data_IF_813257266405
#
_entry.id   IF_813257266405
#
_cell.length_a   1.000
_cell.length_b   1.000
_cell.length_c   1.000
_cell.angle_alpha   90.00
_cell.angle_beta   90.00
_cell.angle_gamma   90.00
#
_symmetry.space_group_name_H-M   'P 1'
#
loop_
_entity.id
_entity.type
_entity.pdbx_description
1 polymer ?
#
# COMPACT_ATOMS: atom_id res chain seq x y z
N UNK A 1 -0.58 8.12 -19.54
CA UNK A 1 0.68 8.16 -19.50
C UNK A 1 1.21 9.71 -18.66
N UNK A 2 0.67 10.83 -18.38
CA UNK A 2 1.11 11.37 -17.71
C UNK A 2 0.68 11.71 -16.48
N UNK A 3 -1.02 11.19 -16.05
CA UNK A 3 -1.14 11.25 -14.60
C UNK A 3 -0.72 9.52 -13.94
N UNK A 4 -0.47 8.87 -14.80
CA UNK A 4 0.56 7.47 -13.67
C UNK A 4 1.66 8.20 -12.64
N UNK A 5 2.13 8.75 -13.58
CA UNK A 5 3.97 9.63 -13.17
C UNK A 5 3.52 10.32 -12.37
N UNK A 6 2.40 10.86 -12.34
CA UNK A 6 2.22 12.13 -11.19
C UNK A 6 1.61 11.03 -9.84
N UNK A 7 1.19 10.40 -10.06
CA UNK A 7 0.60 9.17 -8.63
C UNK A 7 1.98 8.74 -8.39
N UNK A 8 3.00 8.08 -9.08
CA UNK A 8 3.86 7.73 -8.82
C UNK A 8 4.71 8.69 -8.31
N UNK A 9 4.98 10.01 -8.87
CA UNK A 9 6.10 10.99 -7.70
C UNK A 9 5.25 11.62 -6.80
N UNK A 10 4.21 11.36 -6.76
CA UNK A 10 3.29 11.77 -5.67
C UNK A 10 3.76 10.93 -4.30
N UNK A 11 3.77 9.68 -4.86
CA UNK A 11 3.87 8.24 -3.91
C UNK A 11 5.39 8.40 -3.80
N UNK A 12 6.41 8.50 -4.29
CA UNK A 12 7.76 9.11 -4.38
C UNK A 12 8.15 10.10 -3.31
N UNK A 13 7.67 10.93 -3.67
CA UNK A 13 7.70 11.96 -2.98
C UNK A 13 7.43 11.89 -1.58
N UNK A 14 6.35 11.33 -1.44
CA UNK A 14 5.97 10.59 -0.02
C UNK A 14 6.85 9.54 0.64
N UNK A 15 7.84 8.86 -0.12
CA UNK A 15 8.36 8.12 0.58
C UNK A 15 9.42 8.50 1.19
N UNK A 16 9.76 9.99 1.30
CA UNK A 16 11.27 10.59 1.37
C UNK A 16 10.77 11.01 2.91
N UNK A 17 10.01 11.39 3.58
CA UNK A 17 9.49 11.81 4.68
C UNK A 17 8.65 11.10 5.53
N UNK A 18 8.25 9.62 5.03
CA UNK A 18 7.17 9.44 6.01
C UNK A 18 7.33 7.65 5.75
N UNK A 19 8.81 7.12 6.40
CA UNK A 19 8.65 6.07 6.81
C UNK A 19 8.07 5.27 7.79
N UNK A 20 7.90 6.61 9.05
CA UNK A 20 7.21 6.24 9.81
C UNK A 20 5.87 5.93 10.10
N UNK A 21 5.02 6.65 9.09
CA UNK A 21 4.33 6.59 8.61
C UNK A 21 3.04 5.26 8.20
N UNK A 22 4.26 4.37 7.66
CA UNK A 22 4.21 3.17 6.74
C UNK A 22 3.75 2.14 7.30
N UNK A 23 3.76 1.99 8.64
CA UNK A 23 3.12 0.83 9.48
C UNK A 23 1.31 0.99 9.64
N UNK A 24 1.09 2.26 9.53
CA UNK A 24 -0.40 2.63 9.73
C UNK A 24 -0.55 2.85 7.83
N UNK A 25 -0.26 3.42 7.26
CA UNK A 25 -0.44 3.43 5.84
C UNK A 25 -0.15 2.13 5.36
N UNK A 26 0.60 1.13 5.92
CA UNK A 26 0.29 -0.42 5.49
C UNK A 26 -0.73 -0.73 5.84
N UNK A 27 -1.21 -0.63 6.92
CA UNK A 27 -3.03 -1.19 7.06
C UNK A 27 -4.34 -0.53 5.98
N UNK A 28 -3.58 0.82 5.68
CA UNK A 28 -4.53 1.28 4.45
C UNK A 28 -3.86 1.38 3.41
N UNK A 29 -2.58 0.83 2.93
CA UNK A 29 -2.40 0.73 1.69
C UNK A 29 -2.66 -0.73 0.86
N UNK A 30 -3.00 -1.59 2.09
CA UNK A 30 -3.56 -3.17 2.10
C UNK A 30 -4.95 -3.07 1.14
N UNK A 31 -5.50 -2.02 1.11
CA UNK A 31 -6.73 -2.37 0.48
C UNK A 31 -7.16 -2.33 -0.66
N UNK A 32 -6.17 -2.71 -2.04
CA UNK A 32 -6.00 -2.36 -3.01
C UNK A 32 -5.69 -4.33 -3.70
N UNK A 33 -5.14 -5.12 -2.47
CA UNK A 33 -5.12 -6.48 -2.81
C UNK A 33 -6.19 -7.56 -2.81
N UNK A 34 -7.22 -7.17 -2.14
CA UNK A 34 -8.56 -7.92 -1.63
C UNK A 34 -9.39 -7.19 -2.93
N UNK A 35 -9.63 -7.20 -3.60
CA UNK A 35 -11.19 -7.28 -4.45
C UNK A 35 -11.98 -8.63 -4.34
N UNK A 36 -11.72 -9.35 -3.74
CA UNK A 36 -12.34 -10.43 -2.99
C UNK A 36 -14.17 -10.01 -3.08
N UNK A 37 -14.98 -10.78 -4.04
CA UNK A 37 -16.51 -10.31 -4.22
C UNK A 37 -17.05 -10.82 -3.02
N UNK A 38 -17.25 -9.33 -1.50
CA UNK A 38 -17.72 -9.10 -0.68
C UNK A 38 -18.88 -9.34 -0.73
N UNK A 39 -20.12 -10.20 -0.48
CA UNK A 39 -21.68 -9.89 -0.18
C UNK A 39 -21.88 -8.37 0.27
N UNK A 40 -21.54 -7.49 -0.35
CA UNK A 40 -22.11 -5.86 0.20
C UNK A 40 -23.23 -5.79 0.03
N UNK A 41 -24.10 -6.09 1.22
CA UNK A 41 -25.73 -5.77 1.03
C UNK A 41 -25.43 -4.28 1.45
N UNK A 42 -26.30 -3.14 0.48
CA UNK A 42 -26.87 -1.90 1.02
C UNK A 42 -28.21 -1.88 1.61
N UNK A 43 -28.22 -1.79 2.66
CA UNK A 43 -29.59 -1.41 3.39
C UNK A 43 -30.27 -0.05 3.36
N UNK A 44 -31.00 0.52 3.42
CA UNK A 44 -32.11 1.39 3.86
C UNK A 44 -32.40 1.55 5.70
N UNK A 45 -32.29 0.34 5.95
CA UNK A 45 -32.59 0.33 7.21
C UNK A 45 -31.83 0.28 8.60
N UNK A 46 -30.82 0.79 8.20
CA UNK A 46 -29.98 1.19 9.56
C UNK A 46 -30.46 2.46 9.52
N UNK A 47 -30.26 2.65 10.82
CA UNK A 47 -30.56 4.26 11.70
C UNK A 47 -29.47 4.95 11.16
N UNK A 48 -29.67 6.35 11.41
CA UNK A 48 -28.78 7.71 11.06
C UNK A 48 -27.79 7.81 11.12
N UNK A 49 -27.52 7.47 12.39
CA UNK A 49 -26.68 7.49 13.49
C UNK A 49 -24.90 5.99 13.12
N UNK A 50 -25.73 5.04 12.56
CA UNK A 50 -25.10 3.95 12.10
C UNK A 50 -24.52 3.99 10.44
N UNK A 51 -22.77 3.68 10.12
CA UNK A 51 -22.47 3.97 9.00
C UNK A 51 -22.60 2.27 8.77
N UNK A 52 -22.60 1.16 9.33
CA UNK A 52 -22.16 -0.31 8.94
C UNK A 52 -22.55 -1.39 10.03
N UNK A 53 -23.10 -2.38 10.00
CA UNK A 53 -22.61 -3.45 10.71
C UNK A 53 -22.34 -4.47 10.21
N UNK A 54 -21.13 -5.11 10.68
CA UNK A 54 -20.16 -5.87 10.17
C UNK A 54 -20.03 -7.28 11.04
N UNK A 55 -20.91 -8.06 11.06
CA UNK A 55 -20.59 -9.40 12.05
C UNK A 55 -21.54 -8.96 13.39
N UNK A 56 -22.36 -8.43 13.55
CA UNK A 56 -23.53 -8.19 14.54
C UNK A 56 -22.98 -6.62 15.54
N UNK A 57 -21.19 -5.70 14.90
CA UNK A 57 -20.80 -5.06 15.21
C UNK A 57 -21.32 -3.66 14.62
N UNK A 58 -21.66 -2.44 15.38
CA UNK A 58 -22.15 -1.54 14.59
C UNK A 58 -20.92 -0.26 14.50
N UNK A 59 -21.13 -0.08 13.66
CA UNK A 59 -20.11 1.77 13.08
C UNK A 59 -20.51 2.42 13.26
N UNK A 60 -20.40 3.59 14.21
CA UNK A 60 -20.81 4.73 13.86
C UNK A 60 -20.87 5.44 12.93
N UNK A 61 -21.63 6.31 12.73
CA UNK A 61 -21.78 7.17 11.19
C UNK A 61 -20.86 8.25 11.99
N UNK A 62 -20.36 8.62 12.80
CA UNK A 62 -19.43 9.88 13.70
C UNK A 62 -18.00 9.17 13.46
N UNK A 63 -17.62 7.85 13.36
CA UNK A 63 -16.44 7.55 13.33
C UNK A 63 -16.27 7.61 11.53
N UNK A 64 -17.43 7.34 10.90
CA UNK A 64 -16.95 7.16 9.50
C UNK A 64 -16.49 8.40 9.12
N UNK A 65 -17.41 9.81 9.56
CA UNK A 65 -17.07 10.93 9.53
C UNK A 65 -15.88 11.67 9.87
N UNK A 66 -14.87 11.19 11.25
CA UNK A 66 -13.90 11.23 11.26
C UNK A 66 -12.70 10.67 10.34
N UNK A 67 -12.91 9.53 9.61
CA UNK A 67 -12.03 9.28 8.83
C UNK A 67 -12.21 9.83 7.54
N UNK A 68 -13.25 10.16 6.63
CA UNK A 68 -13.60 10.85 5.72
C UNK A 68 -13.19 12.13 5.43
N UNK A 69 -13.77 13.09 6.82
CA UNK A 69 -12.83 14.31 7.00
C UNK A 69 -11.34 14.56 7.17
N UNK A 70 -10.98 13.75 7.84
CA UNK A 70 -9.22 13.28 7.92
C UNK A 70 -8.40 13.28 6.15
N UNK A 71 -9.49 12.41 5.43
CA UNK A 71 -8.95 12.03 3.85
C UNK A 71 -9.78 13.17 3.32
N UNK A 72 -10.53 14.08 3.16
CA UNK A 72 -10.66 15.23 2.90
C UNK A 72 -9.80 16.60 3.34
N UNK A 73 -8.92 16.51 4.35
CA UNK A 73 -8.29 17.74 4.45
C UNK A 73 -6.60 16.91 4.15
N UNK A 74 -6.35 15.97 3.44
CA UNK A 74 -5.23 14.84 3.03
C UNK A 74 -5.16 15.36 1.84
N UNK A 75 -6.43 14.97 1.08
CA UNK A 75 -6.34 15.40 -0.44
C UNK A 75 -6.72 16.92 -0.86
N UNK A 76 -7.09 17.28 -0.40
CA UNK A 76 -7.61 18.91 -0.54
C UNK A 76 -5.55 20.13 -0.08
N UNK A 77 -5.38 19.41 0.47
CA UNK A 77 -4.06 19.38 0.84
C UNK A 77 -3.27 19.21 -0.63
N UNK A 78 -2.86 18.44 -0.97
CA UNK A 78 -2.14 17.53 -2.03
C UNK A 78 -2.57 18.24 -3.41
N UNK A 79 -4.16 18.08 -3.79
CA UNK A 79 -4.43 18.55 -4.73
C UNK A 79 -5.48 19.86 -5.07
N UNK A 80 -5.99 20.41 -4.13
CA UNK A 80 -6.59 21.50 -3.86
C UNK A 80 -8.41 20.62 -4.61
N UNK A 81 -9.57 21.72 -3.97
CA UNK A 81 -10.61 21.01 -3.91
C UNK A 81 -11.61 20.18 -5.14
N UNK A 82 -10.90 21.13 -6.08
CA UNK A 82 -10.82 20.35 -7.45
C UNK A 82 -10.72 19.08 -7.69
N UNK A 83 -9.97 18.24 -7.16
CA UNK A 83 -9.67 16.55 -6.86
C UNK A 83 -11.03 16.30 -7.05
N UNK A 84 -12.14 16.45 -6.18
CA UNK A 84 -13.49 15.66 -6.01
C UNK A 84 -14.23 14.98 -7.51
N UNK A 85 -13.82 16.22 -8.69
CA UNK A 85 -14.57 15.77 -9.50
C UNK A 85 -13.50 14.63 -11.00
N UNK A 86 -12.11 14.89 -10.31
CA UNK A 86 -11.53 13.76 -10.97
C UNK A 86 -11.75 12.58 -10.90
N UNK A 87 -11.12 12.20 -12.04
CA UNK A 87 -11.59 10.20 -11.82
C UNK A 87 -10.17 9.76 -11.73
N UNK A 88 -10.29 8.52 -10.97
CA UNK A 88 -9.43 7.88 -9.96
C UNK A 88 -9.50 6.29 -10.74
N UNK A 89 -8.89 5.64 -11.29
CA UNK A 89 -9.68 3.93 -11.48
C UNK A 89 -11.15 3.67 -12.01
N UNK A 90 -11.17 4.77 -12.87
CA UNK A 90 -12.11 4.85 -13.67
C UNK A 90 -13.65 5.59 -12.73
N UNK A 91 -13.22 6.01 -11.28
CA UNK A 91 -14.59 6.68 -10.74
C UNK A 91 -14.04 7.62 -10.26
N UNK A 92 -15.29 8.51 -9.50
CA UNK A 92 -14.54 10.13 -8.94
C UNK A 92 -13.57 10.14 -7.94
N UNK A 93 -12.64 11.13 -7.31
CA UNK A 93 -12.10 11.07 -6.44
C UNK A 93 -13.18 10.75 -5.17
N UNK A 94 -14.31 11.68 -5.10
CA UNK A 94 -15.41 11.06 -4.07
C UNK A 94 -15.56 9.89 -3.81
N UNK A 95 -15.64 9.15 -4.80
CA UNK A 95 -16.57 8.02 -4.58
C UNK A 95 -14.71 6.57 -4.27
N UNK A 96 -14.04 6.85 -4.80
CA UNK A 96 -12.97 6.42 -4.27
C UNK A 96 -12.34 6.50 -3.04
N UNK A 97 -12.43 7.67 -2.13
CA UNK A 97 -11.93 8.22 -1.09
C UNK A 97 -13.35 7.39 -0.03
N UNK A 98 -14.51 7.24 -0.46
CA UNK A 98 -15.67 6.81 0.08
C UNK A 98 -15.57 5.46 0.41
N UNK A 99 -14.98 4.99 -0.87
CA UNK A 99 -14.81 3.30 -1.13
C UNK A 99 -13.24 2.86 0.06
N UNK A 100 -12.40 3.84 0.42
CA UNK A 100 -11.53 3.28 1.47
C UNK A 100 -11.98 3.73 2.92
N UNK A 101 -12.83 4.84 2.53
CA UNK A 101 -13.42 4.92 4.44
C UNK A 101 -13.89 3.34 4.09
N UNK A 102 -15.08 2.65 3.88
CA UNK A 102 -15.63 1.68 3.78
C UNK A 102 -14.37 1.01 3.92
N UNK A 103 -13.52 0.42 3.25
CA UNK A 103 -12.72 -0.75 3.47
C UNK A 103 -11.97 -0.59 4.57
N UNK A 104 -11.77 0.20 4.82
CA UNK A 104 -11.03 0.66 5.92
C UNK A 104 -11.74 0.34 7.62
N UNK A 105 -12.68 0.78 7.98
CA UNK A 105 -13.87 0.43 9.03
C UNK A 105 -14.03 -1.26 9.04
N UNK A 106 -13.98 -1.63 7.50
CA UNK A 106 -14.68 -3.48 7.63
C UNK A 106 -13.21 -4.22 7.82
N UNK A 107 -12.20 -3.13 7.66
CA UNK A 107 -10.85 -4.14 7.90
C UNK A 107 -10.35 -4.03 9.17
N UNK A 108 -10.39 -2.97 10.21
CA UNK A 108 -10.97 -2.86 11.41
C UNK A 108 -12.08 -3.80 12.27
N UNK A 109 -12.84 -3.46 12.27
CA UNK A 109 -13.90 -4.47 12.37
C UNK A 109 -13.78 -5.60 12.27
N UNK A 110 -13.41 -6.70 10.83
CA UNK A 110 -12.44 -7.57 11.09
C UNK A 110 -11.61 -7.89 11.65
N UNK A 111 -10.61 -7.22 12.01
CA UNK A 111 -9.38 -7.10 13.23
C UNK A 111 -9.89 -7.31 15.01
N UNK A 112 -10.71 -6.67 14.65
CA UNK A 112 -11.73 -6.62 16.35
C UNK A 112 -12.47 -7.82 16.77
N UNK A 113 -12.96 -8.56 15.30
CA UNK A 113 -13.43 -9.78 15.78
C UNK A 113 -12.17 -11.02 15.95
N UNK A 114 -10.72 -10.94 15.47
CA UNK A 114 -10.09 -11.29 15.79
C UNK A 114 -9.14 -11.55 17.41
N UNK A 115 -9.39 -9.96 17.58
CA UNK A 115 -9.44 -9.54 19.08
C UNK A 115 -10.19 -10.23 19.96
N UNK A 116 -11.63 -10.46 19.28
CA UNK A 116 -12.22 -11.26 20.34
C UNK A 116 -11.96 -12.51 20.77
N UNK A 117 -11.64 -13.02 19.49
CA UNK A 117 -11.32 -14.55 19.24
C UNK A 117 -10.32 -15.07 20.31
N UNK A 118 -8.78 -14.07 20.49
CA UNK A 118 -8.01 -14.48 20.83
C UNK A 118 -8.19 -13.86 22.37
N UNK A 119 -9.22 -12.94 22.43
CA UNK A 119 -9.47 -12.54 24.00
C UNK A 119 -8.20 -11.35 23.77
N UNK A 120 -7.92 -10.50 23.15
CA UNK A 120 -6.87 -9.28 23.35
C UNK A 120 -7.84 -8.41 23.95
N UNK A 121 -7.21 -7.37 24.65
CA UNK A 121 -7.32 -6.38 25.31
C UNK A 121 -6.72 -5.47 25.71
N UNK A 122 -7.08 -4.17 25.77
CA UNK A 122 -6.31 -2.87 25.95
C UNK A 122 -5.87 -2.89 27.28
N UNK A 123 -5.11 -2.59 27.44
CA UNK A 123 -4.34 -2.53 28.66
C UNK A 123 -4.49 -1.13 29.57
N UNK A 124 -4.18 -0.81 30.87
CA UNK A 124 -4.26 0.38 31.70
C UNK A 124 -3.29 1.60 30.84
N UNK A 125 -2.32 1.30 30.22
CA UNK A 125 -1.54 2.35 29.81
C UNK A 125 -2.29 2.38 28.09
N UNK A 126 -2.64 1.47 27.32
CA UNK A 126 -3.07 1.51 26.11
C UNK A 126 -3.97 2.81 25.92
N UNK A 127 -4.89 2.72 27.22
CA UNK A 127 -5.96 3.37 27.49
C UNK A 127 -5.62 5.09 27.52
N UNK A 128 -4.61 5.02 28.77
CA UNK A 128 -4.17 6.25 28.75
C UNK A 128 -3.47 7.03 27.49
N UNK A 129 -2.67 5.90 26.92
CA UNK A 129 -2.08 6.92 25.89
C UNK A 129 -3.18 6.91 24.48
N UNK A 130 -4.00 6.47 24.49
CA UNK A 130 -5.54 6.84 23.48
C UNK A 130 -6.47 8.23 24.15
N UNK A 131 -6.19 8.59 25.33
CA UNK A 131 -7.07 9.21 26.39
C UNK A 131 -6.28 10.67 25.77
N UNK A 132 -4.66 10.40 25.80
CA UNK A 132 -3.81 11.61 25.25
C UNK A 132 -3.73 11.86 24.14
N UNK A 133 -3.76 10.92 23.35
CA UNK A 133 -3.61 11.19 21.53
C UNK A 133 -5.16 11.92 21.15
N UNK A 134 -6.10 11.36 21.76
CA UNK A 134 -7.61 12.11 21.39
C UNK A 134 -7.60 13.66 21.95
N UNK A 135 -6.94 13.90 23.10
CA UNK A 135 -6.76 15.19 23.42
C UNK A 135 -5.94 15.77 22.23
N UNK A 136 -4.62 15.61 22.04
CA UNK A 136 -3.77 16.01 21.13
C UNK A 136 -4.52 16.56 19.60
N UNK A 137 -5.22 15.65 18.97
CA UNK A 137 -5.97 15.51 18.03
C UNK A 137 -7.23 16.64 17.87
N UNK A 138 -7.96 16.88 19.37
CA UNK A 138 -8.76 17.48 19.35
C UNK A 138 -8.13 19.13 19.52
N UNK A 139 -7.21 18.92 20.02
CA UNK A 139 -6.36 20.74 20.44
C UNK A 139 -6.24 21.21 18.59
N UNK A 140 -6.02 20.14 18.04
CA UNK A 140 -5.98 20.79 16.12
C UNK A 140 -7.20 20.39 15.41
N UNK A 141 -8.04 20.26 15.98
CA UNK A 141 -9.65 19.72 15.66
C UNK A 141 -10.59 21.30 15.40
N UNK A 142 -11.21 22.19 14.42
CA UNK A 142 -11.48 23.57 14.28
C UNK A 142 -13.29 22.57 13.55
N UNK A 143 -14.01 21.48 13.99
CA UNK A 143 -14.92 20.83 13.25
C UNK A 143 -16.51 21.18 13.89
N UNK A 144 -16.43 22.59 14.54
CA UNK A 144 -18.01 22.97 15.11
C UNK A 144 -19.01 21.52 15.87
N UNK A 145 -18.05 21.06 16.77
CA UNK A 145 -18.75 20.00 17.73
C UNK A 145 -19.09 18.90 16.93
N UNK A 146 -18.74 18.71 15.70
CA UNK A 146 -19.47 17.31 14.63
C UNK A 146 -18.80 16.42 15.01
N UNK A 147 -17.13 16.24 15.60
CA UNK A 147 -16.89 15.15 15.85
C UNK A 147 -16.95 15.84 17.64
N UNK A 148 -16.43 14.75 18.76
CA UNK A 148 -16.11 15.06 19.75
C UNK A 148 -14.93 13.81 20.33
N UNK A 149 -14.18 14.14 21.55
CA UNK A 149 -13.42 13.69 21.93
C UNK A 149 -13.38 11.91 21.49
N UNK A 150 -14.96 11.64 22.10
CA UNK A 150 -15.36 10.27 22.37
C UNK A 150 -15.13 9.69 21.47
N UNK A 151 -15.78 10.37 20.20
CA UNK A 151 -15.75 9.79 18.91
C UNK A 151 -14.20 9.35 18.43
N UNK A 152 -12.95 10.29 18.41
CA UNK A 152 -11.86 10.19 18.42
C UNK A 152 -10.98 8.78 19.01
N UNK A 153 -11.75 8.70 20.59
CA UNK A 153 -10.74 7.52 21.38
C UNK A 153 -11.74 6.50 21.00
N UNK A 154 -12.31 6.35 20.61
CA UNK A 154 -13.52 5.13 20.07
C UNK A 154 -12.65 4.68 18.65
N UNK A 155 -12.71 5.44 17.89
CA UNK A 155 -11.76 5.02 16.45
C UNK A 155 -10.23 4.54 16.79
N UNK A 156 -9.64 5.51 18.27
CA UNK A 156 -7.96 4.79 18.34
C UNK A 156 -8.61 3.43 19.11
N UNK A 157 -8.72 3.15 19.69
CA UNK A 157 -9.79 2.27 20.66
C UNK A 157 -9.59 0.95 19.27
N UNK A 158 -10.44 1.20 18.48
CA UNK A 158 -10.65 -0.08 17.30
C UNK A 158 -9.42 0.07 16.71
N UNK A 159 -8.70 0.52 16.51
CA UNK A 159 -7.56 0.88 15.80
C UNK A 159 -6.15 -0.11 16.45
N UNK A 160 -6.57 0.30 18.15
CA UNK A 160 -5.65 -0.27 18.68
C UNK A 160 -5.59 -1.84 18.67
N UNK A 161 -6.83 -2.34 19.15
CA UNK A 161 -6.92 -3.66 18.92
C UNK A 161 -7.13 -4.18 17.77
N UNK A 162 -6.95 -3.66 16.45
CA UNK A 162 -7.08 -4.08 15.44
C UNK A 162 -5.17 -4.50 15.09
N UNK A 163 -4.33 -3.16 15.91
CA UNK A 163 -3.05 -3.30 15.46
C UNK A 163 -2.77 -4.59 16.55
N UNK A 164 -2.95 -4.99 17.74
CA UNK A 164 -2.74 -5.81 18.54
C UNK A 164 -3.15 -7.05 17.83
N UNK A 165 -3.84 -7.73 17.54
CA UNK A 165 -4.64 -8.73 16.43
C UNK A 165 -3.66 -8.78 15.84
N UNK A 166 -3.61 -8.28 14.27
CA UNK A 166 -2.02 -7.94 13.47
C UNK A 166 -1.12 -8.67 13.98
N UNK A 167 -0.67 -8.18 14.83
CA UNK A 167 0.65 -8.74 15.44
C UNK A 167 0.31 -10.04 15.67
N UNK A 168 -0.43 -10.71 17.03
CA UNK A 168 -1.36 -11.94 17.20
C UNK A 168 -1.11 -12.52 16.08
N UNK A 169 -1.77 -12.82 15.18
CA UNK A 169 -2.29 -13.27 14.01
C UNK A 169 -1.03 -13.95 13.12
N UNK A 170 0.06 -12.37 13.07
CA UNK A 170 1.41 -12.96 12.81
C UNK A 170 2.57 -13.15 13.77
N UNK A 171 2.26 -13.66 14.47
CA UNK A 171 3.57 -13.79 15.65
C UNK A 171 4.00 -15.05 15.04
N UNK A 172 3.67 -15.83 14.31
CA UNK A 172 4.41 -17.12 13.69
C UNK A 172 5.47 -16.67 12.32
N UNK A 173 5.34 -15.46 11.99
CA UNK A 173 6.42 -15.01 11.09
C UNK A 173 7.55 -15.25 11.64
N UNK A 174 8.61 -15.84 11.04
CA UNK A 174 9.85 -15.46 10.69
C UNK A 174 10.66 -14.06 10.84
N UNK A 175 10.94 -13.42 12.09
CA UNK A 175 11.58 -11.86 11.74
C UNK A 175 13.79 -12.23 11.62
N UNK A 176 14.12 -13.18 12.05
CA UNK A 176 15.30 -13.12 11.58
C UNK A 176 15.19 -12.61 9.79
N UNK A 177 16.48 -11.49 9.54
CA UNK A 177 16.95 -11.90 8.17
C UNK A 177 17.90 -11.45 8.28
N UNK A 178 18.70 -11.84 7.06
CA UNK A 178 20.37 -12.23 7.14
C UNK A 178 20.27 -11.08 5.93
N UNK A 179 22.22 -10.81 5.96
CA UNK A 179 22.13 -9.76 5.42
C UNK A 179 21.80 -9.90 3.87
N UNK A 180 22.31 -11.41 3.43
CA UNK A 180 22.14 -11.53 1.84
C UNK A 180 20.33 -10.90 1.59
N UNK A 181 19.68 -11.29 2.58
CA UNK A 181 17.87 -10.71 2.36
C UNK A 181 17.88 -9.47 2.49
N UNK A 182 18.77 -8.43 3.23
CA UNK A 182 18.80 -7.10 3.15
C UNK A 182 19.33 -6.51 2.15
N UNK A 183 20.23 -7.19 1.28
CA UNK A 183 21.26 -7.01 0.51
C UNK A 183 20.48 -6.14 -0.60
N UNK A 184 20.97 -4.53 -0.98
CA UNK A 184 20.41 -3.97 -2.23
C UNK A 184 21.40 -3.96 -2.77
N UNK A 185 21.28 -4.24 -4.63
CA UNK A 185 22.13 -4.06 -5.46
C UNK A 185 21.56 -2.66 -6.44
N UNK A 186 23.12 -2.65 -7.17
CA UNK A 186 22.35 -1.52 -8.47
C UNK A 186 23.08 -2.06 -9.54
N UNK A 187 21.73 -2.67 -10.51
CA UNK A 187 21.88 -3.13 -12.02
C UNK A 187 21.54 -2.25 -13.03
N UNK A 188 22.25 -2.04 -14.24
CA UNK A 188 21.84 -1.55 -15.49
C UNK A 188 21.36 -2.74 -16.55
N UNK A 189 20.10 -2.37 -17.12
CA UNK A 189 19.56 -3.73 -17.62
C UNK A 189 19.09 -2.70 -18.72
N UNK A 190 18.56 -3.89 -20.22
CA UNK A 190 18.16 -3.60 -21.06
C UNK A 190 17.25 -4.79 -21.09
N UNK A 191 15.69 -3.99 -21.66
CA UNK A 191 14.42 -4.66 -21.82
C UNK A 191 13.73 -4.74 -22.90
N UNK A 192 13.26 -6.17 -23.33
CA UNK A 192 12.42 -6.35 -24.83
C UNK A 192 11.34 -6.97 -24.25
N UNK A 193 10.40 -6.13 -24.78
CA UNK A 193 8.88 -6.48 -24.24
C UNK A 193 8.16 -7.47 -24.97
N UNK A 194 8.01 -8.47 -24.38
CA UNK A 194 6.70 -9.28 -25.52
C UNK A 194 5.15 -8.93 -25.05
N UNK A 195 4.70 -7.86 -24.30
CA UNK A 195 3.59 -7.15 -23.71
C UNK A 195 3.41 -6.09 -24.44
N UNK A 196 2.18 -5.22 -24.40
CA UNK A 196 1.78 -3.77 -24.75
C UNK A 196 0.60 -3.80 -23.69
N UNK A 197 0.95 -2.66 -23.61
CA UNK A 197 -0.19 -2.02 -22.59
C UNK A 197 -0.68 -1.04 -23.32
N UNK A 198 -2.02 -0.66 -23.05
CA UNK A 198 -3.25 0.28 -24.26
C UNK A 198 -3.34 1.71 -22.74
N UNK A 199 -3.74 2.74 -23.04
CA UNK A 199 -4.16 3.88 -22.65
C UNK A 199 -4.68 3.80 -21.25
N UNK A 200 -5.48 2.65 -20.79
CA UNK A 200 -6.23 2.38 -20.05
C UNK A 200 -5.75 1.15 -18.89
N UNK A 201 -4.42 0.85 -19.51
CA UNK A 201 -3.36 0.34 -19.00
C UNK A 201 -3.91 -1.69 -18.80
N UNK A 202 -4.76 -1.87 -19.97
CA UNK A 202 -4.61 -3.14 -19.85
C UNK A 202 -3.53 -3.32 -20.91
N UNK A 203 -3.35 -5.06 -20.43
CA UNK A 203 -2.04 -5.27 -21.09
C UNK A 203 -2.70 -6.71 -22.40
N UNK A 204 -1.85 -6.38 -23.12
CA UNK A 204 -2.31 -7.59 -24.24
C UNK A 204 -0.81 -8.11 -25.02
N UNK A 205 -0.76 -9.34 -25.18
CA UNK A 205 0.42 -10.21 -25.47
C UNK A 205 0.54 -9.68 -27.02
N UNK A 206 2.01 -9.93 -27.33
CA UNK A 206 2.50 -9.53 -28.66
C UNK A 206 2.28 -10.83 -29.48
N UNK A 207 1.71 -10.52 -30.90
CA UNK A 207 1.77 -12.05 -31.44
C UNK A 207 2.74 -12.82 -31.23
N UNK A 208 2.92 -14.01 -31.44
CA UNK A 208 3.91 -15.24 -31.62
C UNK A 208 4.98 -14.19 -33.54
N UNK A 209 4.76 -13.80 -34.13
CA UNK A 209 5.79 -13.28 -34.68
C UNK A 209 6.59 -12.23 -34.37
N UNK A 210 5.98 -11.67 -33.49
CA UNK A 210 6.60 -10.56 -32.83
C UNK A 210 7.08 -11.00 -31.50
N UNK A 211 7.06 -11.78 -31.07
CA UNK A 211 7.36 -12.65 -29.63
C UNK A 211 9.14 -13.19 -30.42
N UNK A 212 8.83 -13.22 -31.17
CA UNK A 212 10.01 -14.13 -32.11
C UNK A 212 10.95 -12.88 -32.42
N UNK A 213 10.44 -11.94 -33.21
CA UNK A 213 10.96 -11.00 -33.22
C UNK A 213 12.07 -9.92 -31.83
N UNK A 214 11.26 -10.06 -31.11
CA UNK A 214 11.59 -9.34 -29.81
C UNK A 214 12.74 -10.41 -29.03
N UNK A 215 12.40 -11.71 -29.27
CA UNK A 215 13.88 -12.68 -29.14
C UNK A 215 15.04 -12.41 -29.60
N UNK A 216 15.27 -12.53 -31.06
CA UNK A 216 16.44 -11.91 -32.06
C UNK A 216 17.02 -10.63 -31.71
N UNK A 217 16.35 -9.72 -31.64
CA UNK A 217 16.53 -8.44 -30.84
C UNK A 217 17.39 -8.53 -29.62
N UNK A 218 16.80 -9.33 -28.46
CA UNK A 218 17.58 -9.50 -27.51
C UNK A 218 18.68 -9.86 -27.70
N UNK A 219 18.71 -11.07 -28.56
CA UNK A 219 20.34 -12.14 -28.88
C UNK A 219 20.95 -11.35 -29.56
N UNK A 220 20.35 -10.23 -30.25
CA UNK A 220 21.68 -9.43 -31.46
C UNK A 220 22.65 -8.36 -30.43
N UNK A 221 21.15 -7.97 -29.23
CA UNK A 221 21.72 -7.09 -28.07
C UNK A 221 22.69 -7.87 -27.16
N UNK A 222 22.73 -9.17 -26.89
CA UNK A 222 23.21 -10.10 -25.93
C UNK A 222 24.87 -9.87 -26.75
N UNK A 223 24.81 -9.94 -27.62
CA UNK A 223 26.39 -10.14 -28.95
C UNK A 223 27.01 -8.47 -28.56
N UNK A 224 26.38 -7.94 -28.41
CA UNK A 224 26.44 -6.11 -28.48
C UNK A 224 27.67 -6.52 -27.09
N UNK A 225 27.12 -7.54 -26.66
CA UNK A 225 27.78 -6.32 -24.75
C UNK A 225 29.49 -7.21 -24.81
N UNK A 226 29.87 -8.40 -25.63
CA UNK A 226 31.09 -8.89 -25.22
C UNK A 226 32.43 -8.39 -25.34
N UNK A 227 32.33 -6.81 -26.10
CA UNK A 227 33.63 -6.32 -26.55
C UNK A 227 33.86 -4.80 -25.93
N UNK A 228 33.54 -4.56 -24.62
CA UNK A 228 33.68 -3.23 -23.73
C UNK A 228 32.96 -2.48 -24.51
N UNK A 229 31.64 -2.89 -24.84
CA UNK A 229 30.63 -1.79 -25.11
C UNK A 229 29.81 -0.88 -23.87
N UNK A 230 29.64 0.74 -23.94
CA UNK A 230 29.38 1.02 -22.63
C UNK A 230 27.97 0.41 -23.08
N UNK A 231 27.63 -0.58 -21.68
CA UNK A 231 26.03 -0.85 -21.73
C UNK A 231 25.36 -0.15 -21.44
N UNK A 232 25.31 1.33 -20.73
CA UNK A 232 24.79 2.25 -20.02
C UNK A 232 24.48 2.79 -21.63
N UNK A 233 25.07 2.80 -22.49
CA UNK A 233 24.45 3.56 -23.77
C UNK A 233 23.91 2.45 -24.22
N UNK A 234 24.07 1.17 -24.44
CA UNK A 234 23.91 0.74 -25.16
C UNK A 234 21.99 0.17 -24.96
N UNK A 235 21.78 0.00 -23.25
CA UNK A 235 20.59 0.20 -22.63
C UNK A 235 19.93 1.39 -22.95
N UNK A 236 20.42 2.47 -22.60
CA UNK A 236 19.80 4.00 -23.48
C UNK A 236 19.07 3.52 -24.47
N UNK A 237 19.36 3.44 -25.28
CA UNK A 237 19.52 3.36 -26.74
C UNK A 237 18.60 2.50 -27.28
N UNK A 238 18.44 1.30 -26.38
CA UNK A 238 17.51 -0.25 -27.39
C UNK A 238 16.83 -0.32 -26.39
N UNK A 239 16.69 0.00 -24.95
CA UNK A 239 15.73 -0.73 -24.27
C UNK A 239 14.21 -0.13 -24.08
N UNK A 240 13.10 -0.92 -24.17
CA UNK A 240 11.66 -0.65 -24.31
C UNK A 240 11.32 0.05 -23.03
N UNK A 241 12.12 -0.08 -21.97
CA UNK A 241 11.69 1.15 -21.12
C UNK A 241 12.90 2.10 -21.18
N UNK A 242 11.74 3.41 -20.20
CA UNK A 242 12.47 4.45 -20.15
C UNK A 242 13.87 4.66 -19.43
N UNK A 243 13.31 3.86 -18.27
CA UNK A 243 14.44 3.76 -16.99
C UNK A 243 15.25 2.46 -17.74
N UNK A 244 16.56 2.49 -17.62
CA UNK A 244 17.75 1.50 -17.55
C UNK A 244 18.93 1.13 -16.35
N UNK A 245 18.69 2.25 -15.40
CA UNK A 245 19.12 1.47 -14.22
C UNK A 245 18.16 1.09 -12.69
N UNK A 246 18.55 0.28 -12.09
CA UNK A 246 17.83 -0.04 -10.70
C UNK A 246 18.17 -0.21 -9.61
N UNK A 247 17.82 0.33 -8.50
CA UNK A 247 18.66 -0.33 -7.01
C UNK A 247 17.64 -0.92 -6.50
N UNK A 248 18.00 -1.93 -5.82
CA UNK A 248 16.56 -2.40 -5.46
C UNK A 248 16.83 -3.84 -4.36
N UNK A 249 16.24 -3.87 -3.22
CA UNK A 249 16.25 -5.38 -2.78
C UNK A 249 15.56 -6.51 -3.31
N UNK A 250 15.57 -7.56 -2.58
CA UNK A 250 14.94 -8.80 -2.69
C UNK A 250 13.72 -8.72 -2.70
N UNK A 251 12.23 -9.18 -3.49
CA UNK A 251 10.68 -9.19 -2.94
C UNK A 251 10.62 -7.82 -3.88
N UNK A 252 11.18 -6.68 -4.68
CA UNK A 252 10.57 -5.74 -5.21
C UNK A 252 9.94 -5.93 -7.02
N UNK A 253 10.89 -7.36 -7.53
CA UNK A 253 10.41 -7.23 -8.94
C UNK A 253 10.16 -8.36 -9.20
N UNK A 254 10.26 -8.74 -10.74
CA UNK A 254 9.71 -9.60 -10.99
C UNK A 254 10.64 -11.14 -10.88
N UNK A 255 10.64 -12.55 -10.22
CA UNK A 255 11.56 -13.44 -9.62
C UNK A 255 12.69 -13.73 -10.61
N UNK A 256 12.31 -14.18 -11.79
CA UNK A 256 13.62 -14.27 -12.42
C UNK A 256 14.53 -13.46 -13.12
N UNK A 257 13.42 -12.02 -13.05
CA UNK A 257 14.50 -11.04 -12.63
C UNK A 257 15.68 -11.03 -11.68
N UNK A 258 14.87 -10.95 -11.03
CA UNK A 258 15.81 -10.78 -9.08
C UNK A 258 17.10 -11.85 -9.29
N UNK A 259 16.72 -12.96 -9.49
CA UNK A 259 17.06 -14.50 -9.70
C UNK A 259 18.74 -14.17 -9.93
N UNK A 260 18.16 -14.12 -11.65
CA UNK A 260 19.44 -13.49 -12.64
C UNK A 260 20.23 -12.73 -11.48
N UNK A 261 20.15 -10.98 -11.73
CA UNK A 261 20.48 -10.02 -10.95
C UNK A 261 21.22 -10.32 -9.62
N UNK A 262 20.82 -11.07 -8.86
CA UNK A 262 21.30 -10.94 -7.42
C UNK A 262 22.50 -11.97 -7.51
N UNK A 263 22.72 -13.00 -8.51
CA UNK A 263 24.18 -13.65 -8.73
C UNK A 263 25.02 -13.36 -9.69
N UNK A 264 24.89 -12.19 -10.11
CA UNK A 264 26.19 -11.63 -10.80
C UNK A 264 26.72 -10.73 -10.13
N UNK A 265 28.15 -10.90 -10.27
CA UNK A 265 29.40 -10.24 -10.11
C UNK A 265 29.54 -8.76 -10.55
N UNK A 266 30.16 -7.89 -9.45
CA UNK A 266 29.94 -6.57 -10.01
C UNK A 266 30.87 -6.40 -11.84
N UNK A 267 30.34 -5.62 -12.64
CA UNK A 267 30.61 -5.80 -13.48
C UNK A 267 30.12 -6.79 -14.57
N UNK A 268 29.73 -8.07 -14.50
CA UNK A 268 29.11 -9.14 -14.95
C UNK A 268 27.94 -8.44 -15.67
N UNK A 269 27.64 -9.41 -16.75
CA UNK A 269 26.61 -9.48 -17.22
C UNK A 269 25.52 -10.49 -17.98
N UNK A 270 24.29 -10.58 -17.71
CA UNK A 270 23.49 -12.28 -17.42
C UNK A 270 23.64 -12.39 -18.91
N UNK A 271 22.92 -13.84 -19.05
CA UNK A 271 22.34 -14.14 -20.32
C UNK A 271 21.07 -13.44 -20.14
N UNK A 272 20.29 -14.01 -21.59
CA UNK A 272 19.05 -13.63 -21.55
C UNK A 272 18.25 -14.28 -20.66
N UNK A 273 17.51 -13.40 -19.85
CA UNK A 273 16.59 -13.45 -18.64
C UNK A 273 14.70 -13.35 -19.19
N UNK A 274 13.66 -14.13 -19.30
CA UNK A 274 13.11 -14.32 -19.88
C UNK A 274 12.03 -14.26 -18.80
N UNK A 275 11.32 -13.50 -18.82
CA UNK A 275 9.80 -13.15 -17.94
C UNK A 275 8.43 -13.59 -18.49
N UNK A 276 7.34 -12.97 -17.82
CA UNK A 276 5.81 -13.10 -18.42
C UNK A 276 5.92 -11.87 -19.38
N UNK A 277 6.60 -10.48 -19.19
CA UNK A 277 6.08 -9.59 -19.95
C UNK A 277 7.59 -8.87 -21.19
N UNK A 278 8.59 -10.03 -21.22
CA UNK A 278 9.33 -9.68 -21.95
C UNK A 278 11.00 -10.01 -21.57
N UNK A 279 11.68 -9.81 -22.51
CA UNK A 279 13.42 -10.38 -22.09
C UNK A 279 14.07 -9.19 -21.34
N UNK A 280 15.33 -10.22 -20.74
CA UNK A 280 16.22 -8.86 -19.74
C UNK A 280 17.45 -9.00 -20.27
N UNK A 281 18.22 -8.28 -20.60
CA UNK A 281 20.27 -8.27 -19.90
C UNK A 281 20.24 -7.57 -19.08
N UNK A 282 20.89 -7.58 -17.99
CA UNK A 282 21.05 -7.49 -16.85
C UNK A 282 22.87 -7.31 -16.55
N UNK A 283 23.37 -5.80 -16.36
CA UNK A 283 24.34 -5.97 -15.92
C UNK A 283 24.41 -5.48 -14.23
N UNK A 284 25.23 -6.04 -13.77
CA UNK A 284 25.43 -5.73 -12.05
C UNK A 284 26.77 -4.82 -11.91
N UNK A 285 25.76 -3.13 -11.36
CA UNK A 285 27.07 -2.09 -11.18
C UNK A 285 27.74 -2.26 -9.60
N UNK A 286 26.46 -2.64 -8.83
CA UNK A 286 26.99 -3.19 -7.22
C UNK A 286 26.27 -3.52 -6.63
N UNK A 287 27.26 -4.67 -6.57
CA UNK A 287 25.70 -6.03 -5.67
C UNK A 287 25.70 -5.86 -4.15
N UNK A 288 26.50 -4.24 -3.78
CA UNK A 288 26.09 -4.38 -2.37
C UNK A 288 26.26 -2.99 -2.16
N UNK A 289 24.68 -2.16 -2.66
CA UNK A 289 24.70 -0.36 -2.10
C UNK A 289 24.83 -0.50 -0.41
N UNK A 290 25.17 0.21 0.08
CA UNK A 290 25.07 0.83 1.34
C UNK A 290 23.94 1.33 1.77
N UNK A 291 22.85 0.16 2.52
CA UNK A 291 20.67 0.26 3.21
C UNK A 291 21.57 0.32 4.25
N UNK A 292 20.39 0.89 5.19
CA UNK A 292 19.58 0.82 6.12
C UNK A 292 19.27 -0.60 6.45
N UNK A 293 20.19 -1.66 6.85
CA UNK A 293 19.63 -2.74 7.07
C UNK A 293 18.61 -3.17 8.02
N UNK A 294 18.85 -2.11 9.67
CA UNK A 294 17.65 -2.12 10.03
C UNK A 294 16.03 -1.79 9.62
N UNK A 295 16.22 -0.63 8.65
CA UNK A 295 15.46 -0.19 7.92
C UNK A 295 14.58 -1.58 6.89
N UNK A 296 15.73 -2.13 6.17
CA UNK A 296 14.99 -3.15 4.96
C UNK A 296 14.44 -4.36 5.87
N UNK A 297 15.10 -4.82 6.93
CA UNK A 297 14.72 -6.00 7.82
C UNK A 297 13.38 -5.65 8.24
N UNK A 298 13.44 -4.43 8.62
CA UNK A 298 11.61 -4.08 9.11
C UNK A 298 10.44 -4.00 7.63
N UNK A 299 11.09 -3.53 6.73
CA UNK A 299 10.64 -3.64 5.66
C UNK A 299 9.90 -5.66 5.14
N UNK A 300 10.93 -6.19 4.83
CA UNK A 300 11.00 -8.09 4.73
C UNK A 300 10.20 -8.36 6.11
N UNK A 301 10.09 -8.06 7.21
CA UNK A 301 9.46 -8.71 7.97
C UNK A 301 8.05 -8.16 8.10
N UNK A 302 7.70 -6.95 7.76
CA UNK A 302 6.12 -6.49 7.54
C UNK A 302 5.86 -7.38 6.20
N UNK A 303 6.23 -7.89 5.13
CA UNK A 303 5.99 -8.20 3.88
C UNK A 303 5.82 -9.69 4.59
N UNK A 304 6.78 -10.36 5.18
CA UNK A 304 6.38 -11.30 5.66
C UNK A 304 5.02 -11.70 6.45
N UNK A 305 4.92 -10.52 7.46
CA UNK A 305 3.55 -10.82 8.36
C UNK A 305 2.09 -10.57 7.52
N UNK A 306 2.33 -9.47 6.36
CA UNK A 306 1.52 -8.81 5.36
C UNK A 306 1.15 -10.31 4.78
N UNK A 307 1.75 -11.08 4.22
CA UNK A 307 1.49 -12.68 3.44
C UNK A 307 0.77 -13.05 4.13
N UNK A 308 1.16 -13.44 6.03
CA UNK A 308 0.27 -14.36 6.45
C UNK A 308 -0.93 -13.94 6.85
N UNK A 309 -1.26 -12.48 6.64
CA UNK A 309 -2.36 -11.69 7.23
C UNK A 309 -3.11 -11.86 6.76
N UNK A 310 -2.69 -11.60 4.64
CA UNK A 310 -3.73 -11.60 3.65
C UNK A 310 -4.51 -12.50 3.72
N UNK A 311 -3.73 -14.38 3.42
CA UNK A 311 -4.56 -15.34 4.16
C UNK A 311 -5.52 -15.56 4.95
N UNK A 312 -5.45 -15.31 6.18
CA UNK A 312 -6.40 -15.31 6.91
C UNK A 312 -7.55 -14.25 7.00
N UNK A 313 -6.77 -13.28 6.52
CA UNK A 313 -7.61 -12.30 6.53
C UNK A 313 -8.99 -12.18 5.83
N UNK A 314 -8.65 -12.91 4.00
CA UNK A 314 -9.11 -13.10 3.44
C UNK A 314 -10.34 -14.79 3.80
N UNK A 315 -9.77 -15.19 4.57
CA UNK A 315 -10.42 -16.53 4.83
C UNK A 315 -11.37 -15.89 6.02
N UNK A 316 -11.42 -14.86 6.68
CA UNK A 316 -12.40 -14.20 7.41
C UNK A 316 -13.44 -13.79 6.71
N UNK A 317 -12.80 -12.68 5.93
CA UNK A 317 -13.98 -11.81 4.86
C UNK A 317 -15.04 -12.71 4.71
N UNK A 318 -14.51 -13.64 3.92
CA UNK A 318 -15.46 -14.45 3.32
C UNK A 318 -16.43 -14.82 4.00
N UNK A 319 -16.37 -15.25 5.24
CA UNK A 319 -17.48 -15.58 6.32
C UNK A 319 -18.19 -14.18 7.16
N UNK A 320 -17.99 -12.89 6.75
CA UNK A 320 -18.96 -11.71 7.38
C UNK A 320 -19.34 -11.42 6.63
N UNK A 321 -20.34 -11.13 7.71
CA UNK A 321 -21.85 -10.41 7.02
C UNK A 321 -21.56 -9.06 6.98
N UNK A 322 -21.81 -8.09 5.77
CA UNK A 322 -21.69 -6.49 5.84
C UNK A 322 -23.02 -6.10 5.71
N UNK A 323 -23.51 -4.63 6.27
CA UNK A 323 -24.56 -4.24 6.14
C UNK A 323 -23.81 -2.71 6.23
N UNK A 324 -24.17 -1.77 5.11
CA UNK A 324 -23.67 -0.60 4.55
C UNK A 324 -24.82 0.19 4.68
N UNK A 325 -25.17 1.64 5.68
CA UNK A 325 -25.98 2.58 5.39
C UNK A 325 -25.98 3.33 3.80
N UNK A 326 -26.51 2.68 2.91
CA UNK A 326 -26.97 4.04 1.83
C UNK A 326 -26.83 4.92 2.04
N UNK A 327 -27.41 5.54 2.71
CA UNK A 327 -27.46 7.55 2.77
C UNK A 327 -26.52 7.59 3.38
N UNK A 328 -25.48 7.02 3.72
CA UNK A 328 -24.32 7.76 3.79
C UNK A 328 -23.60 8.20 2.62
N UNK A 329 -23.98 6.27 1.88
CA UNK A 329 -23.44 6.54 0.21
C UNK A 329 -23.79 8.14 -0.64
N UNK A 330 -25.05 7.30 -0.53
CA UNK A 330 -25.76 8.73 -1.97
C UNK A 330 -25.77 10.27 -1.19
N UNK A 331 -25.63 10.84 -0.08
CA UNK A 331 -26.26 11.74 0.34
C UNK A 331 -25.18 12.75 1.28
N UNK A 332 -23.99 12.42 1.38
CA UNK A 332 -22.89 12.96 2.00
C UNK A 332 -21.76 13.12 1.06
N UNK A 333 -22.03 14.53 0.29
CA UNK A 333 -21.08 15.29 -0.69
C UNK A 333 -20.01 15.55 0.42
N UNK A 334 -18.63 15.87 -0.27
CA UNK A 334 -17.47 16.02 0.21
C UNK A 334 -17.10 17.44 0.36
N UNK A 335 -17.82 18.35 -0.50
CA UNK A 335 -17.67 19.78 0.40
C UNK A 335 -18.85 20.04 1.24
N UNK A 336 -19.70 19.17 1.75
CA UNK A 336 -20.67 18.92 3.19
C UNK A 336 -19.49 18.36 3.98
N UNK A 337 -18.60 17.82 3.99
CA UNK A 337 -17.96 16.51 5.41
C UNK A 337 -16.92 18.03 5.36
N UNK A 338 -16.86 17.70 6.93
CA UNK A 338 -16.09 18.87 7.85
C UNK A 338 -14.36 18.36 7.57
N UNK A 339 -13.66 18.73 6.88
CA UNK A 339 -11.90 18.53 7.06
C UNK A 339 -11.42 18.39 8.51
N UNK A 340 -10.97 16.90 8.34
CA UNK A 340 -10.33 16.49 9.77
C UNK A 340 -8.94 17.38 9.84
N UNK A 341 -7.98 17.15 11.05
CA UNK A 341 -6.75 18.13 11.06
C UNK A 341 -5.63 17.45 10.27
N UNK A 342 -5.78 16.15 9.25
CA UNK A 342 -5.31 15.24 8.67
C UNK A 342 -3.77 14.72 9.07
N UNK A 343 -3.99 14.88 10.65
CA UNK A 343 -2.69 14.40 11.44
C UNK A 343 -3.15 13.10 12.58
N UNK A 344 -4.48 11.94 11.69
CA UNK A 344 -5.06 11.42 12.81
C UNK A 344 -4.27 10.37 12.82
N UNK A 345 -3.07 9.61 11.48
CA UNK A 345 -2.56 8.57 11.69
C UNK A 345 -1.29 9.20 12.18
N UNK A 346 -0.56 10.22 12.04
CA UNK A 346 0.69 10.83 12.87
C UNK A 346 0.71 10.58 14.09
N UNK A 347 -0.38 11.52 14.87
CA UNK A 347 -0.79 11.10 16.11
C UNK A 347 -0.76 9.80 16.86
N UNK A 348 -1.58 9.08 15.77
CA UNK A 348 -1.52 7.80 16.23
C UNK A 348 -0.42 6.85 16.55
N UNK A 349 0.57 7.09 15.39
CA UNK A 349 1.92 6.41 15.32
C UNK A 349 2.66 6.99 16.62
N UNK A 350 2.87 8.29 16.75
CA UNK A 350 3.55 9.21 17.73
C UNK A 350 3.59 8.29 19.31
N UNK A 351 2.14 8.25 19.43
CA UNK A 351 1.98 7.46 20.92
C UNK A 351 1.83 5.70 20.64
N UNK A 352 1.61 4.79 19.58
CA UNK A 352 1.73 3.73 19.31
C UNK A 352 2.37 2.71 18.63
N UNK A 353 3.42 3.52 17.96
CA UNK A 353 4.22 2.68 16.92
C UNK A 353 5.98 3.33 17.44
N UNK A 354 6.35 4.53 17.43
CA UNK A 354 7.18 4.89 17.86
C UNK A 354 7.66 4.47 19.64
N UNK A 355 6.99 4.13 20.14
CA UNK A 355 7.10 3.60 21.40
C UNK A 355 7.77 1.95 21.90
N UNK A 356 7.56 1.01 20.93
CA UNK A 356 7.73 -0.09 20.69
C UNK A 356 9.32 -0.51 20.24
N UNK A 357 9.80 0.37 19.50
CA UNK A 357 11.21 0.26 19.28
C UNK A 357 12.26 0.74 20.41
N UNK A 358 11.78 1.10 21.43
CA UNK A 358 12.94 1.19 22.58
C UNK A 358 12.59 -0.28 23.73
#
# INVERSE_FOLDING_TARGET
MRYLHFLTEGICMLKRRHFRIMVCVCLVCLMTICAGCTRVQFTTGLKRSTFAVINGRKISMDEAMLLLGELRCSYEKTFDSEVWSEKIEGMTAEQYVKNNVRDTLEQIAVLEDFADDFSIRLTDEDCDMIDKAADEYMTGYDGNGTIDKSDVEDFYTSLRLAQKAFYTITDTVDTEVSEDEARVINVQYIYVATVEYDDDGVRTELSQADVSRAYKRVQSLLSQTDDGTDFAALARENSDDSQYTLEFGRGEYLEEFENAAFKLEVGEISGIVETDIGYYIIKCVNDNVESDYDKRSAEIILSRRMKVFSDQYAARLEKSSTEFNKRFWENTPMDEVIPGTGKLYEIYNEYFVSTQQK
#
